data_IF_272638499764
#
_entry.id   IF_272638499764
#
_cell.length_a   1.000
_cell.length_b   1.000
_cell.length_c   1.000
_cell.angle_alpha   90.00
_cell.angle_beta   90.00
_cell.angle_gamma   90.00
#
_symmetry.space_group_name_H-M   'P 1'
#
loop_
_entity.id
_entity.type
_entity.pdbx_description
1 polymer ?
#
# COMPACT_ATOMS: atom_id res chain seq x y z
N UNK A 1 13.14 -4.57 -22.84
CA UNK A 1 12.54 -5.96 -21.26
C UNK A 1 13.81 -6.99 -21.85
N UNK A 2 14.29 -7.25 -20.94
CA UNK A 2 15.08 -8.84 -20.59
C UNK A 2 14.45 -10.07 -20.07
N UNK A 3 14.41 -11.07 -20.19
CA UNK A 3 13.84 -12.13 -19.97
C UNK A 3 15.20 -13.17 -19.27
N UNK A 4 14.94 -12.99 -17.87
CA UNK A 4 16.29 -13.98 -17.44
C UNK A 4 15.43 -15.39 -17.27
N UNK A 5 16.43 -16.51 -17.16
CA UNK A 5 15.88 -17.99 -17.03
C UNK A 5 15.76 -18.47 -15.86
N UNK A 6 16.82 -17.64 -14.46
CA UNK A 6 16.54 -17.93 -13.69
C UNK A 6 16.85 -16.86 -12.57
N UNK A 7 16.57 -16.80 -11.07
CA UNK A 7 16.28 -15.62 -10.44
C UNK A 7 17.37 -14.90 -10.59
N UNK A 8 18.50 -15.93 -10.52
CA UNK A 8 19.77 -15.16 -10.41
C UNK A 8 20.28 -14.05 -11.36
N UNK A 9 20.01 -14.86 -12.72
CA UNK A 9 20.66 -13.75 -13.99
C UNK A 9 19.28 -12.78 -14.02
N UNK A 10 18.59 -12.77 -13.28
CA UNK A 10 17.05 -11.34 -13.03
C UNK A 10 17.83 -10.40 -12.38
N UNK A 11 18.61 -10.46 -10.72
CA UNK A 11 18.96 -9.75 -9.75
C UNK A 11 19.89 -9.32 -9.85
N UNK A 12 21.18 -10.10 -10.69
CA UNK A 12 22.78 -10.08 -11.00
C UNK A 12 22.58 -7.85 -10.98
N UNK A 13 23.18 -7.21 -10.45
CA UNK A 13 23.58 -5.77 -10.97
C UNK A 13 22.56 -5.06 -10.35
N UNK A 14 20.95 -5.46 -10.17
CA UNK A 14 20.21 -4.56 -10.02
C UNK A 14 20.24 -3.79 -8.72
N UNK A 15 19.59 -2.44 -8.55
CA UNK A 15 19.32 -1.74 -7.62
C UNK A 15 18.29 -1.83 -6.79
N UNK A 16 16.99 -2.23 -7.78
CA UNK A 16 15.93 -2.20 -7.19
C UNK A 16 14.99 -3.44 -7.43
N UNK A 17 14.55 -4.47 -6.91
CA UNK A 17 13.92 -5.54 -7.17
C UNK A 17 13.07 -5.62 -6.20
N UNK A 18 11.55 -5.91 -7.86
CA UNK A 18 10.30 -5.74 -7.11
C UNK A 18 9.87 -7.23 -7.29
N UNK A 19 9.26 -8.23 -6.47
CA UNK A 19 9.02 -9.18 -5.97
C UNK A 19 7.32 -9.00 -6.00
N UNK A 20 6.61 -10.16 -6.87
CA UNK A 20 5.30 -9.85 -6.96
C UNK A 20 4.86 -11.37 -7.60
N UNK A 21 5.76 -12.01 -6.63
CA UNK A 21 4.52 -13.76 -6.76
C UNK A 21 3.05 -13.50 -5.80
N UNK A 22 2.46 -15.00 -6.06
CA UNK A 22 1.42 -14.98 -5.82
C UNK A 22 1.11 -15.00 -4.05
N UNK A 23 0.24 -14.53 -3.47
CA UNK A 23 -0.21 -13.75 -1.92
C UNK A 23 -0.03 -15.08 -0.99
N UNK A 24 1.15 -15.69 -1.12
CA UNK A 24 1.08 -16.87 0.08
C UNK A 24 2.95 -16.85 0.26
N UNK A 25 2.51 -16.22 1.98
CA UNK A 25 3.72 -16.05 2.77
C UNK A 25 5.19 -16.95 2.31
N UNK A 26 5.14 -18.25 2.36
CA UNK A 26 6.12 -19.10 1.87
C UNK A 26 6.64 -19.10 0.47
N UNK A 27 5.81 -19.01 -0.22
CA UNK A 27 6.04 -18.24 -1.67
C UNK A 27 6.95 -17.06 -1.90
N UNK A 28 6.89 -15.89 -1.06
CA UNK A 28 7.57 -15.02 -0.82
C UNK A 28 8.84 -14.99 -0.52
N UNK A 29 8.47 -15.54 0.93
CA UNK A 29 9.92 -15.62 1.66
C UNK A 29 10.67 -17.04 1.10
N UNK A 30 10.81 -17.60 0.26
CA UNK A 30 11.40 -18.54 -0.71
C UNK A 30 12.15 -17.87 -1.94
N UNK A 31 10.92 -16.96 -2.35
CA UNK A 31 11.71 -16.29 -3.59
C UNK A 31 12.64 -14.92 -3.01
N UNK A 32 12.25 -14.56 -1.84
CA UNK A 32 12.92 -13.22 -1.01
C UNK A 32 14.56 -13.97 -1.22
N UNK A 33 14.36 -14.98 -0.20
CA UNK A 33 15.43 -15.59 -0.38
C UNK A 33 16.44 -16.35 -1.19
N UNK A 34 16.14 -16.40 -2.22
CA UNK A 34 16.88 -17.09 -3.49
C UNK A 34 16.89 -15.79 -4.30
N UNK A 35 16.44 -14.76 -4.55
CA UNK A 35 16.92 -13.43 -4.70
C UNK A 35 17.75 -12.41 -3.83
N UNK A 36 18.09 -13.07 -2.57
CA UNK A 36 19.37 -12.41 -1.19
C UNK A 36 20.38 -13.37 -1.75
N UNK A 37 20.20 -14.30 -1.99
CA UNK A 37 21.30 -15.58 -2.61
C UNK A 37 22.02 -14.96 -3.91
N UNK A 38 21.85 -13.63 -4.69
CA UNK A 38 22.24 -13.72 -5.98
C UNK A 38 22.37 -12.40 -6.11
N UNK A 39 21.77 -11.42 -5.37
CA UNK A 39 21.81 -9.79 -5.38
C UNK A 39 22.65 -8.98 -4.74
N UNK A 40 23.28 -7.92 -5.03
CA UNK A 40 24.43 -7.04 -4.17
C UNK A 40 23.61 -6.76 -2.61
N UNK A 41 24.57 -6.59 -1.73
CA UNK A 41 23.84 -6.41 -0.57
C UNK A 41 23.18 -5.16 -0.23
N UNK A 42 23.36 -3.86 -1.01
CA UNK A 42 22.71 -2.96 -1.66
C UNK A 42 21.96 -2.93 -2.13
N UNK A 43 20.84 -3.67 -2.94
CA UNK A 43 20.20 -3.88 -3.79
C UNK A 43 18.69 -3.49 -2.79
N UNK A 44 17.68 -2.82 -3.08
CA UNK A 44 16.71 -2.59 -2.71
C UNK A 44 15.50 -4.04 -2.98
N UNK A 45 14.83 -5.25 -2.00
CA UNK A 45 14.20 -5.88 -2.01
C UNK A 45 12.69 -5.70 -2.03
N UNK A 46 11.81 -4.89 -2.61
CA UNK A 46 10.46 -4.55 -2.50
C UNK A 46 9.68 -5.64 -2.81
N UNK A 47 8.44 -5.90 -1.98
CA UNK A 47 7.55 -6.83 -1.99
C UNK A 47 6.52 -6.02 -2.51
N UNK A 48 5.35 -6.54 -3.85
CA UNK A 48 4.38 -6.01 -3.81
C UNK A 48 3.38 -6.31 -2.77
N UNK A 49 3.26 -6.89 -1.28
CA UNK A 49 2.33 -8.03 -1.01
C UNK A 49 1.14 -6.54 -0.88
N UNK A 50 0.51 -7.38 -0.62
CA UNK A 50 -1.19 -6.24 -0.34
C UNK A 50 -1.40 -6.72 1.16
N UNK A 51 -0.82 -7.65 2.18
CA UNK A 51 -1.56 -8.34 3.11
C UNK A 51 -0.29 -8.47 4.17
N UNK A 52 0.53 -9.12 3.54
CA UNK A 52 1.95 -9.63 4.97
C UNK A 52 2.63 -8.41 5.30
N UNK A 53 2.93 -8.22 6.55
CA UNK A 53 3.85 -7.18 6.82
C UNK A 53 5.01 -7.24 6.65
N UNK A 54 6.22 -6.17 6.29
CA UNK A 54 7.59 -6.46 6.40
C UNK A 54 8.36 -7.45 7.26
N UNK A 55 7.85 -7.42 8.46
CA UNK A 55 8.52 -7.73 9.73
C UNK A 55 8.12 -9.84 9.18
N UNK A 56 7.09 -10.29 8.30
CA UNK A 56 6.80 -11.28 8.46
C UNK A 56 7.32 -11.79 7.03
N UNK A 57 7.83 -11.08 6.30
CA UNK A 57 8.47 -11.26 5.17
C UNK A 57 9.95 -11.32 5.04
N UNK A 58 10.37 -11.33 6.46
CA UNK A 58 11.56 -11.00 6.95
C UNK A 58 12.07 -12.06 7.50
N UNK A 59 11.11 -12.82 7.75
CA UNK A 59 11.32 -14.29 9.08
C UNK A 59 12.26 -15.31 7.68
N UNK A 60 13.68 -15.50 8.72
CA UNK A 60 14.36 -16.07 7.56
C UNK A 60 15.01 -16.05 6.73
N UNK A 61 15.00 -14.93 6.39
CA UNK A 61 16.10 -13.94 5.46
C UNK A 61 16.87 -13.74 5.72
N UNK A 62 18.04 -13.83 4.97
CA UNK A 62 19.58 -13.66 4.98
C UNK A 62 19.81 -11.81 4.98
N UNK A 63 19.07 -11.13 4.84
CA UNK A 63 19.38 -9.75 5.21
C UNK A 63 17.73 -8.90 5.34
N UNK A 64 17.33 -9.03 6.46
CA UNK A 64 16.14 -8.88 6.92
C UNK A 64 16.00 -7.32 6.77
N UNK A 65 16.86 -6.62 7.10
CA UNK A 65 16.99 -4.95 6.76
C UNK A 65 17.01 -4.30 4.76
N UNK A 66 16.81 -5.10 4.17
CA UNK A 66 17.17 -4.85 3.06
C UNK A 66 15.98 -5.25 2.48
N UNK A 67 14.69 -5.66 2.93
CA UNK A 67 13.44 -5.84 2.76
C UNK A 67 12.50 -4.71 3.05
N UNK A 68 11.53 -4.60 2.41
CA UNK A 68 10.96 -3.46 2.50
C UNK A 68 9.08 -3.71 1.73
N UNK A 69 8.35 -3.40 1.84
CA UNK A 69 6.91 -3.58 1.44
C UNK A 69 7.16 -2.08 0.05
N UNK A 70 6.52 -2.44 -0.76
CA UNK A 70 6.51 -1.52 -1.87
C UNK A 70 5.59 -1.82 -2.72
N UNK A 71 3.83 -1.22 -2.18
CA UNK A 71 2.65 -1.67 -2.31
C UNK A 71 2.02 -0.82 -3.07
N UNK A 72 1.88 -1.49 -4.78
CA UNK A 72 0.88 -0.45 -5.83
C UNK A 72 -0.06 -0.58 -6.07
N UNK A 73 -0.80 0.11 -6.70
CA UNK A 73 -2.40 0.16 -6.62
C UNK A 73 -2.65 -0.45 -8.16
N UNK A 74 -4.15 -1.43 -8.23
CA UNK A 74 -3.95 -1.86 -9.65
C UNK A 74 -5.26 -0.60 -10.01
N UNK A 75 -4.79 -0.45 -11.45
CA UNK A 75 -4.01 -0.64 -12.26
C UNK A 75 -2.75 0.17 -12.32
N UNK A 76 -1.87 -0.67 -11.91
CA UNK A 76 0.19 0.52 -11.62
C UNK A 76 -0.45 1.88 -12.43
N UNK A 77 -0.27 1.17 -14.09
CA UNK A 77 0.24 2.26 -15.14
C UNK A 77 -0.76 3.70 -15.40
N UNK A 78 -1.84 3.48 -14.32
CA UNK A 78 -2.94 4.40 -13.92
C UNK A 78 -3.29 5.48 -13.01
N UNK A 79 -2.36 4.27 -11.67
CA UNK A 79 -2.87 4.95 -10.16
C UNK A 79 -1.24 5.10 -9.96
N UNK A 80 -0.16 6.12 -9.87
CA UNK A 80 0.61 6.28 -9.20
C UNK A 80 0.95 6.12 -7.97
N UNK A 81 -0.31 6.10 -6.82
CA UNK A 81 0.52 5.55 -5.57
C UNK A 81 1.12 4.39 -5.05
N UNK A 82 2.20 4.22 -4.16
CA UNK A 82 2.56 2.92 -3.92
C UNK A 82 3.01 3.40 -2.03
N UNK A 83 2.62 2.29 -1.40
CA UNK A 83 2.56 2.33 0.33
C UNK A 83 3.75 1.88 0.36
N UNK A 84 5.24 2.61 1.34
CA UNK A 84 6.47 2.27 1.07
C UNK A 84 5.86 1.85 2.57
N UNK A 85 6.09 0.46 3.36
CA UNK A 85 5.89 -0.11 4.43
C UNK A 85 7.46 -0.60 4.94
N UNK A 86 8.17 -0.10 6.00
CA UNK A 86 8.94 -0.67 6.61
C UNK A 86 8.92 -1.18 8.18
N UNK A 87 9.70 -2.00 8.58
CA UNK A 87 9.44 -2.72 9.60
C UNK A 87 10.70 -2.08 10.56
N UNK A 88 11.24 -2.56 11.69
CA UNK A 88 11.75 -1.69 12.53
C UNK A 88 13.72 -2.72 12.32
N UNK A 89 13.56 -3.30 11.38
CA UNK A 89 14.73 -3.74 11.13
C UNK A 89 15.54 -2.73 9.41
N UNK A 90 14.34 -2.39 9.18
CA UNK A 90 15.01 -1.64 8.03
C UNK A 90 15.42 0.18 8.51
N UNK A 91 16.56 0.43 7.94
CA UNK A 91 17.03 1.45 8.17
C UNK A 91 16.37 2.84 7.22
N UNK A 92 16.53 3.78 8.25
CA UNK A 92 15.48 5.10 7.12
C UNK A 92 16.33 5.15 6.12
N UNK A 93 18.17 5.21 5.52
CA UNK A 93 18.43 5.27 4.26
C UNK A 93 17.23 4.52 3.39
N UNK A 94 17.36 3.55 3.83
CA UNK A 94 17.01 2.41 2.66
C UNK A 94 15.71 3.07 2.74
N UNK A 95 14.87 3.62 3.30
CA UNK A 95 13.32 3.82 3.09
C UNK A 95 13.19 5.08 2.21
N UNK A 96 14.55 5.96 2.62
CA UNK A 96 14.24 7.33 1.49
C UNK A 96 14.56 6.51 0.07
N UNK A 97 15.61 6.14 -0.14
CA UNK A 97 16.12 5.59 -1.42
C UNK A 97 15.00 4.97 -1.88
N UNK A 98 14.09 3.85 -1.71
CA UNK A 98 12.91 3.64 -2.02
C UNK A 98 12.19 4.56 -2.88
N UNK A 99 11.95 5.40 -1.54
CA UNK A 99 11.16 6.84 -2.10
C UNK A 99 11.57 7.09 -3.62
N UNK A 100 12.99 7.94 -3.24
CA UNK A 100 13.88 8.93 -4.35
C UNK A 100 13.17 7.77 -6.04
N UNK A 101 14.12 6.19 -5.53
CA UNK A 101 13.42 5.68 -6.62
C UNK A 101 12.33 5.78 -7.85
N UNK A 102 11.43 5.55 -6.26
CA UNK A 102 9.87 5.65 -6.84
C UNK A 102 9.21 7.02 -7.87
N UNK A 103 9.55 8.09 -7.07
CA UNK A 103 9.51 9.10 -7.61
C UNK A 103 10.18 9.45 -8.84
N UNK A 104 11.85 8.79 -9.04
CA UNK A 104 12.26 9.08 -10.80
C UNK A 104 11.31 8.27 -11.46
N UNK A 105 10.73 7.09 -11.06
CA UNK A 105 9.68 6.48 -12.57
C UNK A 105 8.30 7.18 -12.05
N UNK A 106 7.88 8.63 -11.87
CA UNK A 106 6.77 8.71 -11.80
C UNK A 106 5.85 7.93 -10.51
N UNK A 107 6.10 7.78 -9.81
CA UNK A 107 5.47 7.22 -8.71
C UNK A 107 5.23 7.77 -7.51
N UNK A 108 4.19 7.59 -6.31
CA UNK A 108 3.68 8.77 -5.81
C UNK A 108 3.95 7.97 -4.52
N UNK A 109 5.03 7.41 -3.50
CA UNK A 109 5.71 6.73 -2.67
C UNK A 109 4.82 7.55 -1.49
N UNK A 110 4.46 6.89 -0.48
CA UNK A 110 3.52 6.96 1.42
C UNK A 110 4.31 6.14 1.67
N UNK A 111 4.98 6.64 2.39
CA UNK A 111 5.95 6.22 3.55
C UNK A 111 5.13 5.94 4.71
N UNK A 112 4.53 4.67 5.23
CA UNK A 112 4.02 4.55 6.50
C UNK A 112 4.60 4.72 7.90
N UNK A 113 3.92 4.91 8.57
CA UNK A 113 5.09 5.23 9.78
C UNK A 113 5.23 3.96 10.98
N UNK A 114 4.60 2.87 10.47
CA UNK A 114 4.45 1.79 10.82
C UNK A 114 3.68 1.03 10.35
N UNK A 115 4.62 -0.53 10.22
CA UNK A 115 3.98 -1.86 9.97
C UNK A 115 2.38 -2.28 10.28
N UNK A 116 1.56 -2.68 9.23
CA UNK A 116 0.09 -3.18 9.89
C UNK A 116 -0.58 -4.00 8.59
N UNK A 117 -1.24 -5.20 9.41
CA UNK A 117 -1.79 -5.82 8.05
C UNK A 117 -2.60 -5.26 7.32
N UNK A 118 -2.49 -5.70 5.71
CA UNK A 118 -2.89 -5.13 4.25
C UNK A 118 -2.78 -3.53 5.30
N UNK A 119 -1.96 -2.74 4.84
CA UNK A 119 -1.35 -1.48 5.66
C UNK A 119 -2.46 -0.54 5.79
N UNK A 120 -2.24 0.78 4.73
CA UNK A 120 -3.75 1.70 5.42
C UNK A 120 -4.81 1.74 4.12
N UNK A 121 -4.42 1.36 2.85
CA UNK A 121 -5.27 1.85 1.94
C UNK A 121 -6.12 0.56 1.51
N UNK A 122 -5.79 -0.94 1.71
CA UNK A 122 -6.65 -1.98 1.91
C UNK A 122 -7.75 -1.96 2.84
N UNK A 123 -6.76 -1.37 4.33
CA UNK A 123 -8.21 -1.44 5.17
C UNK A 123 -9.10 -0.21 5.43
N UNK A 124 -8.64 0.40 4.56
CA UNK A 124 -9.99 1.92 4.34
C UNK A 124 -10.96 1.21 3.80
N UNK A 125 -10.34 0.37 2.04
CA UNK A 125 -11.29 -0.06 1.03
C UNK A 125 -12.16 -1.56 1.78
N UNK A 126 -11.69 -2.33 2.65
CA UNK A 126 -12.10 -2.79 3.51
C UNK A 126 -13.18 -2.60 4.36
N UNK A 127 -12.63 -1.45 4.85
CA UNK A 127 -14.16 -0.43 6.26
C UNK A 127 -15.20 -0.24 5.20
N UNK A 128 -14.85 0.28 3.97
CA UNK A 128 -16.01 1.18 3.00
C UNK A 128 -16.87 -0.39 2.29
N UNK A 129 -16.26 -1.56 2.10
CA UNK A 129 -16.44 -3.30 0.90
C UNK A 129 -17.61 -3.47 2.43
N UNK A 130 -16.93 -3.63 3.31
CA UNK A 130 -18.33 -4.56 4.37
C UNK A 130 -19.28 -4.00 4.98
N UNK A 131 -19.44 -1.93 5.34
CA UNK A 131 -20.52 -1.57 5.29
C UNK A 131 -21.03 -1.52 3.74
N UNK A 132 -20.66 -1.55 2.55
CA UNK A 132 -21.60 -1.87 1.00
C UNK A 132 -22.07 -3.26 1.31
N UNK A 133 -21.71 -4.27 1.95
CA UNK A 133 -21.88 -5.81 1.98
C UNK A 133 -23.13 -5.92 2.53
N UNK A 134 -23.27 -4.69 4.10
CA UNK A 134 -24.28 -4.89 5.04
C UNK A 134 -25.32 -4.32 4.59
N UNK A 135 -25.03 -2.98 3.73
CA UNK A 135 -26.19 -2.42 3.13
C UNK A 135 -27.12 -3.12 2.26
N UNK A 136 -26.14 -4.35 1.60
CA UNK A 136 -27.20 -4.70 0.37
C UNK A 136 -27.44 -6.11 1.24
N UNK A 137 -27.08 -6.71 2.29
CA UNK A 137 -27.55 -7.88 2.77
C UNK A 137 -29.02 -7.21 3.82
N UNK A 138 -29.05 -6.04 4.22
CA UNK A 138 -30.27 -5.63 5.10
C UNK A 138 -31.50 -5.09 4.03
N UNK A 139 -30.95 -4.79 2.70
CA UNK A 139 -32.27 -4.70 1.49
C UNK A 139 -32.08 -3.16 1.51
N UNK A 140 -30.86 -2.69 2.31
CA UNK A 140 -30.99 -0.77 2.04
C UNK A 140 -30.96 -0.22 0.81
N UNK A 141 -30.23 -0.98 -0.12
CA UNK A 141 -29.64 -0.68 -1.16
C UNK A 141 -29.02 -1.48 -1.81
N UNK A 142 -29.19 -1.55 -3.52
CA UNK A 142 -28.86 -2.61 -4.67
C UNK A 142 -27.40 -2.27 -5.01
N UNK A 143 -26.41 -3.18 -5.25
CA UNK A 143 -25.08 -2.91 -5.46
C UNK A 143 -24.69 -1.91 -6.84
N UNK A 144 -25.72 -1.53 -7.72
CA UNK A 144 -25.43 -0.65 -8.49
C UNK A 144 -25.87 0.80 -7.93
N UNK A 145 -26.81 1.23 -7.03
CA UNK A 145 -27.14 2.30 -6.20
C UNK A 145 -26.43 2.68 -5.47
N UNK A 146 -25.04 1.24 -4.48
CA UNK A 146 -23.85 1.94 -3.94
C UNK A 146 -23.13 2.44 -5.02
N UNK A 147 -22.61 1.50 -6.22
CA UNK A 147 -22.28 2.13 -7.10
C UNK A 147 -22.37 3.72 -7.58
N UNK A 148 -23.33 3.83 -8.05
CA UNK A 148 -23.90 5.35 -8.39
C UNK A 148 -23.35 6.53 -7.26
N UNK A 149 -23.69 6.06 -6.08
CA UNK A 149 -23.71 6.94 -4.85
C UNK A 149 -21.93 7.24 -4.79
N UNK A 150 -21.09 6.10 -4.70
CA UNK A 150 -19.56 6.22 -4.64
C UNK A 150 -19.27 7.12 -5.64
N UNK A 151 -19.83 6.86 -7.04
CA UNK A 151 -19.39 7.45 -8.49
C UNK A 151 -19.74 8.66 -9.03
N UNK A 152 -21.21 9.16 -8.17
CA UNK A 152 -21.24 10.46 -8.34
C UNK A 152 -21.48 11.26 -7.51
N UNK A 153 -20.72 11.22 -5.92
CA UNK A 153 -20.59 12.22 -5.26
C UNK A 153 -19.41 11.76 -4.50
N UNK A 154 -18.90 11.35 -3.31
CA UNK A 154 -17.62 11.63 -2.50
C UNK A 154 -16.63 10.75 -3.08
N UNK A 155 -16.67 9.76 -4.41
CA UNK A 155 -16.15 9.28 -5.29
C UNK A 155 -15.11 10.47 -6.01
N UNK A 156 -16.13 11.41 -6.24
CA UNK A 156 -15.13 12.82 -7.03
C UNK A 156 -14.45 13.99 -6.10
N UNK A 157 -15.12 13.67 -4.89
CA UNK A 157 -14.19 14.35 -4.30
C UNK A 157 -13.02 14.10 -3.35
N UNK A 158 -13.04 12.46 -3.44
CA UNK A 158 -11.63 12.04 -3.05
C UNK A 158 -10.64 11.94 -3.90
N UNK A 159 -10.86 12.00 -5.59
CA UNK A 159 -10.56 12.03 -6.43
C UNK A 159 -8.99 13.69 -6.77
N UNK A 160 -9.80 14.52 -5.87
CA UNK A 160 -9.42 15.79 -5.54
C UNK A 160 -8.81 16.30 -4.36
N UNK A 161 -9.21 15.51 -2.98
CA UNK A 161 -9.75 15.81 -2.16
C UNK A 161 -9.01 14.85 -0.86
N UNK A 162 -8.20 14.20 -0.67
CA UNK A 162 -8.31 13.54 0.58
C UNK A 162 -9.32 13.44 1.75
N UNK A 163 -9.18 12.11 2.50
CA UNK A 163 -10.39 12.12 3.64
C UNK A 163 -10.54 13.54 4.52
N UNK A 164 -9.57 13.36 5.10
CA UNK A 164 -9.55 14.64 6.27
C UNK A 164 -9.38 15.85 5.35
N UNK A 165 -9.21 16.21 4.59
CA UNK A 165 -9.00 17.21 3.83
C UNK A 165 -10.39 18.24 3.38
N UNK A 166 -11.13 17.22 2.90
CA UNK A 166 -12.57 17.14 2.76
C UNK A 166 -13.10 17.18 3.81
N UNK A 167 -12.89 17.15 4.94
CA UNK A 167 -13.63 17.19 6.20
C UNK A 167 -13.47 18.36 7.19
N UNK A 168 -12.10 18.92 6.82
CA UNK A 168 -11.39 20.11 7.62
C UNK A 168 -11.45 21.00 7.14
N UNK A 169 -12.18 21.09 5.32
CA UNK A 169 -12.89 22.09 4.70
C UNK A 169 -14.62 22.15 4.66
N UNK A 170 -15.41 21.46 4.83
CA UNK A 170 -16.71 20.64 5.55
C UNK A 170 -16.65 21.70 6.94
N UNK A 171 -15.83 21.62 7.80
CA UNK A 171 -15.46 22.20 9.23
C UNK A 171 -15.83 24.06 9.08
N UNK A 172 -15.61 24.03 7.70
CA UNK A 172 -15.19 26.10 7.64
C UNK A 172 -14.04 26.42 7.87
N UNK A 173 -14.21 27.88 8.67
CA UNK A 173 -13.20 28.20 9.15
C UNK A 173 -12.29 28.03 10.63
N UNK A 174 -13.92 27.36 11.57
CA UNK A 174 -13.29 26.65 12.52
C UNK A 174 -12.84 25.26 12.27
N UNK A 175 -12.53 24.19 10.89
CA UNK A 175 -11.97 23.52 10.90
C UNK A 175 -12.37 22.50 11.30
N UNK A 176 -11.70 21.08 11.22
CA UNK A 176 -11.65 19.89 11.68
C UNK A 176 -12.20 19.88 13.37
N UNK A 177 -11.96 20.96 13.84
CA UNK A 177 -12.54 20.27 15.35
C UNK A 177 -14.27 20.53 15.90
N UNK A 178 -14.77 21.70 14.51
CA UNK A 178 -15.80 21.92 14.41
C UNK A 178 -16.71 20.86 13.83
N UNK A 179 -16.42 19.99 12.95
CA UNK A 179 -16.52 19.34 12.15
C UNK A 179 -16.95 17.64 13.19
N UNK A 180 -15.87 17.93 13.71
CA UNK A 180 -15.80 16.11 14.98
C UNK A 180 -17.22 16.68 15.84
N UNK A 181 -16.95 17.73 16.86
CA UNK A 181 -18.33 17.98 17.68
C UNK A 181 -19.49 17.67 17.01
N UNK A 182 -19.76 18.06 15.60
CA UNK A 182 -20.95 18.64 15.22
C UNK A 182 -21.69 16.82 14.76
N UNK A 183 -20.32 16.21 14.18
CA UNK A 183 -20.88 14.66 13.59
C UNK A 183 -20.02 13.88 14.19
N UNK A 184 -18.60 13.77 15.23
CA UNK A 184 -18.50 12.88 16.56
C UNK A 184 -19.05 11.70 16.63
N UNK A 185 -20.45 12.19 17.39
CA UNK A 185 -21.35 11.87 18.16
C UNK A 185 -21.85 10.21 17.03
N UNK A 186 -21.84 10.62 15.54
CA UNK A 186 -22.34 9.56 14.93
C UNK A 186 -21.32 8.47 14.13
N UNK A 187 -20.47 8.41 15.14
CA UNK A 187 -19.05 7.74 14.35
C UNK A 187 -19.34 6.48 15.66
N UNK A 188 -20.21 6.04 16.74
CA UNK A 188 -20.21 5.35 17.50
C UNK A 188 -20.86 4.23 17.39
#
# INVERSE_FOLDING_TARGET
LNIATSTGGAVEGALYIQESTPERIEVKQAVIKSIQESCDANAIVASSTSGFMPSELQEGALRPEQIIVSHPYNPVYLLPLVEVVASLAVPAELTQRVSDYLESVSMKPVVLGAEAPAHVGDRLLEALWREALWLVKDGVATTGQIDDIITHSFGLRWAQKGLFETYRVAGGQAGMKHFLEQFGPCLE
#
